data_IF_434471987767
#
_entry.id   IF_434471987767
#
_cell.length_a   1.000
_cell.length_b   1.000
_cell.length_c   1.000
_cell.angle_alpha   90.00
_cell.angle_beta   90.00
_cell.angle_gamma   90.00
#
_symmetry.space_group_name_H-M   'P 1'
#
loop_
_entity.id
_entity.type
_entity.pdbx_description
1 polymer ?
#
# COMPACT_ATOMS: atom_id res chain seq x y z
N UNK A 1 -9.78 -0.76 -6.73
CA UNK A 1 -10.26 0.90 -6.21
C UNK A 1 -8.73 1.11 -5.52
N UNK A 2 -7.81 0.19 -5.49
CA UNK A 2 -5.80 0.86 -5.01
C UNK A 2 -5.83 1.19 -6.20
N UNK A 3 -5.75 0.78 -7.41
CA UNK A 3 -4.86 1.45 -8.76
C UNK A 3 -5.83 2.99 -8.95
N UNK A 4 -6.72 2.92 -8.73
CA UNK A 4 -7.51 4.01 -9.36
C UNK A 4 -7.03 5.57 -8.15
N UNK A 5 -6.90 4.62 -6.69
CA UNK A 5 -5.96 6.34 -5.83
C UNK A 5 -4.93 6.48 -6.24
N UNK A 6 -3.74 4.95 -6.29
CA UNK A 6 -2.38 5.52 -6.45
C UNK A 6 -2.69 6.09 -7.98
N UNK A 7 -3.33 6.40 -8.71
CA UNK A 7 -3.61 7.03 -10.60
C UNK A 7 -3.71 8.36 -10.09
N UNK A 8 -4.33 8.87 -9.05
CA UNK A 8 -4.68 10.14 -8.17
C UNK A 8 -3.24 11.15 -8.57
N UNK A 9 -3.41 12.55 -9.08
CA UNK A 9 -2.40 13.75 -8.57
C UNK A 9 -1.92 13.22 -7.33
N UNK A 10 -0.68 13.49 -6.80
CA UNK A 10 0.13 13.34 -5.95
C UNK A 10 -0.90 13.89 -4.46
N UNK A 11 -1.80 15.22 -4.58
CA UNK A 11 -2.08 15.99 -3.65
C UNK A 11 -3.31 15.18 -3.49
N UNK A 12 -4.42 14.45 -4.48
CA UNK A 12 -5.18 13.48 -4.34
C UNK A 12 -4.97 12.28 -3.25
N UNK A 13 -3.69 11.63 -3.59
CA UNK A 13 -3.41 10.67 -2.53
C UNK A 13 -2.88 11.10 -1.06
N UNK A 14 -2.70 12.34 -1.31
CA UNK A 14 -2.11 13.03 0.32
C UNK A 14 -3.69 13.16 1.06
N UNK A 15 -4.65 14.05 0.40
CA UNK A 15 -5.68 14.15 0.97
C UNK A 15 -6.26 12.63 1.48
N UNK A 16 -6.64 11.63 0.46
CA UNK A 16 -7.03 10.46 1.29
C UNK A 16 -6.53 9.56 2.24
N UNK A 17 -5.14 9.94 2.06
CA UNK A 17 -4.60 9.61 3.42
C UNK A 17 -5.03 10.04 4.60
N UNK A 18 -5.00 11.37 4.64
CA UNK A 18 -5.29 12.56 5.84
C UNK A 18 -6.62 11.88 6.11
N UNK A 19 -7.19 11.90 5.20
CA UNK A 19 -9.12 11.46 5.97
C UNK A 19 -9.10 10.17 6.54
N UNK A 20 -8.51 9.41 5.99
CA UNK A 20 -8.34 7.78 6.75
C UNK A 20 -7.71 7.74 8.19
N UNK A 21 -6.65 8.48 8.07
CA UNK A 21 -6.20 8.49 9.06
C UNK A 21 -6.90 9.75 10.20
N UNK A 22 -7.75 10.40 9.61
CA UNK A 22 -8.11 11.57 10.73
C UNK A 22 -9.47 11.14 11.30
N UNK A 23 -9.82 9.96 10.69
CA UNK A 23 -11.01 9.11 10.74
C UNK A 23 -10.82 8.49 12.14
N UNK A 24 -9.72 7.50 11.46
CA UNK A 24 -8.84 6.66 13.29
C UNK A 24 -8.69 7.14 13.96
N UNK A 25 -7.97 8.34 13.81
CA UNK A 25 -7.24 9.46 14.71
C UNK A 25 -8.54 9.93 15.93
N UNK A 26 -9.92 10.68 15.48
CA UNK A 26 -10.63 11.09 15.85
C UNK A 26 -11.54 9.80 16.26
N UNK A 27 -11.83 8.59 16.15
CA UNK A 27 -12.52 7.19 16.52
C UNK A 27 -11.54 7.09 17.91
N UNK A 28 -10.13 7.26 17.57
CA UNK A 28 -9.36 6.84 18.89
C UNK A 28 -9.44 7.72 19.99
N UNK A 29 -9.36 9.11 19.81
CA UNK A 29 -10.00 10.72 20.53
C UNK A 29 -11.58 10.32 21.28
N UNK A 30 -12.09 9.71 20.33
CA UNK A 30 -13.63 9.52 20.85
C UNK A 30 -13.50 8.34 21.66
N UNK A 31 -13.48 7.06 21.76
CA UNK A 31 -13.13 5.78 22.56
C UNK A 31 -12.79 5.97 23.60
N UNK A 32 -11.36 7.29 23.80
CA UNK A 32 -10.78 7.46 24.97
C UNK A 32 -11.42 8.63 26.10
N UNK A 33 -12.41 8.54 26.05
CA UNK A 33 -13.27 9.68 26.41
C UNK A 33 -13.11 11.31 26.70
N UNK A 34 -12.82 11.61 25.17
CA UNK A 34 -12.01 12.90 25.34
C UNK A 34 -11.67 13.94 26.44
N UNK A 35 -10.45 13.35 27.41
CA UNK A 35 -9.84 14.08 28.41
C UNK A 35 -9.18 14.77 27.90
N UNK A 36 -9.97 16.02 27.25
CA UNK A 36 -8.71 17.68 27.27
C UNK A 36 -8.72 17.56 28.75
N UNK A 37 -7.18 17.41 28.97
CA UNK A 37 -6.37 17.95 30.13
C UNK A 37 -6.72 19.35 30.49
N UNK A 38 -7.38 19.72 31.54
CA UNK A 38 -7.59 20.84 31.75
C UNK A 38 -6.63 21.92 31.74
N UNK A 39 -5.76 21.91 31.96
CA UNK A 39 -4.01 22.99 31.65
C UNK A 39 -3.53 22.85 30.24
N UNK A 40 -4.00 21.59 29.54
CA UNK A 40 -3.48 21.58 27.99
C UNK A 40 -3.64 23.03 27.16
N UNK A 41 -3.64 23.41 26.57
CA UNK A 41 -4.54 24.50 25.55
C UNK A 41 -5.03 23.79 24.43
N UNK A 42 -6.09 23.68 24.41
CA UNK A 42 -6.78 23.01 23.28
C UNK A 42 -6.40 22.98 21.88
N UNK A 43 -6.22 24.10 21.77
CA UNK A 43 -5.38 25.07 20.26
C UNK A 43 -4.44 24.01 19.85
N UNK A 44 -3.56 24.14 21.08
CA UNK A 44 -2.14 23.05 20.77
C UNK A 44 -2.30 21.53 20.76
N UNK A 45 -3.63 21.01 21.54
CA UNK A 45 -3.56 19.46 20.39
C UNK A 45 -4.65 19.59 19.48
N UNK A 46 -4.98 20.34 19.11
CA UNK A 46 -5.89 20.54 18.14
C UNK A 46 -4.70 20.54 16.69
N UNK A 47 -3.91 21.46 16.87
CA UNK A 47 -2.72 21.85 16.07
C UNK A 47 -1.92 20.98 16.24
N UNK A 48 -1.78 20.36 16.65
CA UNK A 48 -1.03 18.24 16.98
C UNK A 48 -1.38 17.02 15.97
N UNK A 49 -3.24 17.26 15.98
CA UNK A 49 -3.56 16.44 15.09
C UNK A 49 -4.02 16.73 13.94
N UNK A 50 -3.74 18.05 13.61
CA UNK A 50 -3.95 18.56 12.52
C UNK A 50 -2.61 18.40 11.44
N UNK A 51 -1.39 18.77 12.38
CA UNK A 51 -0.29 18.63 11.45
C UNK A 51 -0.03 16.67 11.65
N UNK A 52 -0.57 16.29 12.78
CA UNK A 52 -0.12 14.44 12.29
C UNK A 52 -0.51 13.96 11.32
N UNK A 53 -2.07 14.40 10.95
CA UNK A 53 -2.78 14.41 10.01
C UNK A 53 -2.59 14.30 8.66
N UNK A 54 -1.83 15.91 8.71
CA UNK A 54 -0.80 16.04 7.62
C UNK A 54 -0.17 15.53 6.88
N UNK A 55 0.90 15.41 8.24
CA UNK A 55 2.17 14.54 7.97
C UNK A 55 1.88 12.98 7.36
N UNK A 56 1.10 12.30 8.12
CA UNK A 56 0.75 10.86 7.44
C UNK A 56 -0.02 11.62 6.02
N UNK A 57 -0.91 11.87 5.42
CA UNK A 57 -1.29 12.36 4.44
C UNK A 57 -0.35 12.67 3.49
N UNK A 58 0.81 13.10 3.75
CA UNK A 58 2.28 13.81 3.17
C UNK A 58 2.98 12.40 2.71
N UNK A 59 3.34 11.23 3.96
CA UNK A 59 3.76 10.10 3.66
C UNK A 59 3.17 9.22 3.02
N UNK A 60 1.64 9.18 2.84
CA UNK A 60 1.18 8.02 1.91
C UNK A 60 1.19 8.30 0.17
N UNK A 61 1.59 9.87 -0.06
CA UNK A 61 1.55 10.50 -1.22
C UNK A 61 3.34 9.96 -1.55
N UNK A 62 4.39 10.47 -0.76
CA UNK A 62 5.50 9.82 -0.79
C UNK A 62 5.97 8.63 -1.03
N UNK A 63 5.45 7.67 0.12
CA UNK A 63 5.82 6.15 -0.41
C UNK A 63 4.88 5.28 -1.50
N UNK A 64 3.70 6.04 -2.32
CA UNK A 64 3.09 5.88 -2.95
C UNK A 64 3.67 6.44 -4.27
N UNK A 65 4.04 7.12 -4.83
CA UNK A 65 5.23 8.16 -5.99
C UNK A 65 5.52 7.10 -7.05
N UNK A 66 6.65 5.99 -6.23
CA UNK A 66 6.94 5.01 -7.73
C UNK A 66 6.31 4.03 -7.97
N UNK A 67 4.68 3.65 -7.01
CA UNK A 67 4.07 3.06 -7.63
C UNK A 67 3.59 4.07 -8.85
N UNK A 68 2.91 5.37 -8.48
CA UNK A 68 2.28 5.93 -9.83
C UNK A 68 2.81 6.11 -10.36
N UNK A 69 4.43 6.66 -10.74
CA UNK A 69 5.14 6.54 -11.73
C UNK A 69 4.82 4.83 -12.61
N UNK A 70 5.49 3.96 -11.62
CA UNK A 70 5.23 2.80 -12.36
C UNK A 70 4.03 2.15 -13.15
N UNK A 71 2.52 2.54 -12.91
CA UNK A 71 1.22 2.45 -12.91
C UNK A 71 1.17 3.02 -13.94
N UNK A 72 1.71 4.29 -14.42
CA UNK A 72 1.54 5.54 -15.65
C UNK A 72 2.42 4.74 -16.46
N UNK A 73 3.19 4.60 -16.83
CA UNK A 73 4.33 3.82 -17.18
C UNK A 73 3.90 2.69 -18.18
N UNK A 74 3.18 1.68 -16.91
CA UNK A 74 2.32 0.64 -17.73
C UNK A 74 1.29 1.37 -18.22
N UNK A 75 0.72 2.48 -18.37
CA UNK A 75 -0.72 2.62 -19.20
C UNK A 75 -0.23 3.76 -20.72
N UNK A 76 1.27 3.69 -20.18
CA UNK A 76 1.42 4.78 -21.76
C UNK A 76 1.24 4.50 -23.10
N UNK A 77 0.47 5.34 -23.40
CA UNK A 77 0.24 4.64 -25.27
C UNK A 77 -0.85 4.51 -25.18
N UNK A 78 -1.66 4.03 -24.52
CA UNK A 78 -3.38 3.84 -24.45
C UNK A 78 -3.85 5.21 -24.21
N UNK A 79 -5.63 4.61 -24.66
CA UNK A 79 -6.83 5.81 -24.45
C UNK A 79 -7.37 5.83 -23.52
N UNK A 80 -8.46 6.63 -23.26
CA UNK A 80 -8.80 6.58 -22.09
C UNK A 80 -9.64 5.17 -21.67
N UNK A 81 -10.14 4.72 -22.97
CA UNK A 81 -11.15 4.00 -22.88
C UNK A 81 -10.11 2.50 -22.76
N UNK A 82 -8.93 2.15 -23.28
CA UNK A 82 -8.57 1.14 -22.98
C UNK A 82 -7.58 0.95 -21.95
N UNK A 83 -7.13 2.40 -21.22
CA UNK A 83 -6.73 2.88 -19.78
C UNK A 83 -7.77 1.70 -18.63
N UNK A 84 -9.01 2.38 -18.93
CA UNK A 84 -10.17 2.01 -17.86
C UNK A 84 -10.39 0.28 -18.09
N UNK A 85 -9.97 -0.45 -19.23
CA UNK A 85 -10.56 -1.81 -19.30
C UNK A 85 -8.96 -2.13 -18.92
N UNK A 86 -8.10 -1.78 -19.22
CA UNK A 86 -6.64 -2.37 -18.65
C UNK A 86 -7.27 -2.51 -17.30
N UNK A 87 -7.09 -1.38 -16.41
CA UNK A 87 -7.15 -1.19 -15.06
C UNK A 87 -8.56 -1.88 -14.59
N UNK A 88 -9.79 -2.63 -15.25
CA UNK A 88 -10.72 -3.32 -14.87
C UNK A 88 -10.45 -5.08 -15.28
N UNK A 89 -9.60 -5.02 -16.52
CA UNK A 89 -9.22 -6.58 -16.19
C UNK A 89 -8.39 -6.93 -15.45
N UNK A 90 -7.50 -6.00 -14.69
CA UNK A 90 -6.69 -6.58 -13.32
C UNK A 90 -7.41 -6.86 -12.05
N UNK A 91 -8.70 -6.34 -12.17
CA UNK A 91 -9.79 -6.18 -10.98
C UNK A 91 -10.24 -7.74 -10.92
N UNK A 92 -11.26 -7.43 -11.96
CA UNK A 92 -12.51 -8.23 -11.87
C UNK A 92 -13.28 -8.61 -13.28
N UNK A 93 -12.75 -7.71 -14.50
CA UNK A 93 -12.98 -7.83 -15.90
C UNK A 93 -12.74 -8.97 -16.51
N UNK A 94 -13.51 -9.38 -17.78
CA UNK A 94 -12.86 -10.30 -18.77
C UNK A 94 -11.45 -10.58 -19.39
N UNK A 95 -10.71 -11.18 -19.34
CA UNK A 95 -9.35 -10.97 -20.55
C UNK A 95 -9.66 -10.02 -21.69
N UNK A 96 -8.69 -9.11 -21.92
CA UNK A 96 -9.03 -7.84 -22.78
C UNK A 96 -8.35 -8.03 -24.46
N UNK A 97 -9.42 -8.32 -25.15
CA UNK A 97 -9.05 -9.34 -26.95
C UNK A 97 -7.90 -8.66 -27.50
N UNK A 98 -7.88 -6.94 -27.17
CA UNK A 98 -7.13 -6.28 -27.24
C UNK A 98 -5.39 -6.26 -26.90
N UNK A 99 -4.32 -6.87 -27.76
CA UNK A 99 -2.94 -7.37 -26.63
C UNK A 99 -2.32 -6.28 -26.28
N UNK A 100 -2.70 -4.96 -26.44
CA UNK A 100 -1.63 -3.54 -25.98
C UNK A 100 -2.09 -3.76 -24.56
N UNK A 101 -4.29 -3.69 -24.29
CA UNK A 101 -4.69 -3.50 -23.16
C UNK A 101 -4.50 -4.68 -22.28
N UNK A 102 -4.38 -6.03 -22.44
CA UNK A 102 -3.91 -6.71 -21.85
C UNK A 102 -2.29 -7.12 -21.42
N UNK A 103 -1.01 -6.57 -22.26
CA UNK A 103 0.02 -6.41 -21.62
C UNK A 103 0.05 -5.31 -20.91
N UNK A 104 -0.70 -4.00 -20.88
CA UNK A 104 -0.88 -3.08 -19.63
C UNK A 104 -1.62 -3.96 -18.09
N UNK A 105 -2.47 -4.38 -18.76
CA UNK A 105 -3.24 -5.18 -17.72
C UNK A 105 -2.01 -6.12 -16.65
N UNK A 106 -1.41 -7.20 -17.42
CA UNK A 106 -0.87 -7.76 -16.73
C UNK A 106 0.82 -6.92 -16.03
N UNK A 107 0.89 -5.90 -16.51
CA UNK A 107 1.97 -5.57 -16.01
C UNK A 107 1.44 -4.47 -14.98
N UNK A 108 0.44 -4.12 -14.77
CA UNK A 108 -0.27 -3.14 -13.25
C UNK A 108 -0.24 -4.59 -12.88
N UNK A 109 -0.93 -5.70 -12.42
CA UNK A 109 -0.96 -6.92 -11.79
C UNK A 109 -0.20 -7.40 -11.97
N UNK A 110 1.05 -7.36 -11.87
CA UNK A 110 2.70 -8.31 -11.60
C UNK A 110 3.08 -6.75 -10.31
N UNK A 111 2.80 -5.46 -11.06
CA UNK A 111 2.98 -4.43 -9.92
C UNK A 111 2.28 -4.52 -8.25
N UNK A 112 1.07 -4.91 -8.99
CA UNK A 112 0.21 -5.01 -7.59
C UNK A 112 0.82 -6.18 -6.87
N UNK A 113 1.30 -6.94 -6.77
CA UNK A 113 1.45 -8.28 -6.45
C UNK A 113 3.25 -7.80 -5.77
N UNK A 114 4.00 -7.33 -6.13
CA UNK A 114 5.08 -6.91 -5.84
C UNK A 114 4.73 -5.58 -4.82
N UNK A 115 4.11 -4.31 -5.10
CA UNK A 115 3.40 -3.70 -3.77
C UNK A 115 2.57 -4.63 -2.81
N UNK A 116 2.04 -5.23 -2.88
CA UNK A 116 1.27 -6.07 -1.64
C UNK A 116 2.47 -7.03 -1.52
N UNK A 117 3.75 -7.60 -1.63
CA UNK A 117 4.40 -8.06 -0.85
C UNK A 117 5.65 -6.98 -0.03
N UNK A 118 6.16 -5.60 -0.48
CA UNK A 118 6.40 -4.93 0.01
C UNK A 118 5.59 -4.18 1.20
N UNK A 119 4.38 -3.90 0.87
CA UNK A 119 3.31 -3.61 2.18
C UNK A 119 3.46 -4.83 3.28
N UNK A 120 3.14 -5.64 2.98
CA UNK A 120 3.24 -6.74 3.94
C UNK A 120 4.67 -7.34 4.65
N UNK A 121 5.93 -6.80 4.21
CA UNK A 121 7.37 -7.15 4.51
C UNK A 121 7.26 -5.47 5.66
N UNK A 122 6.88 -4.42 5.14
CA UNK A 122 7.17 -3.42 5.86
C UNK A 122 6.24 -3.56 7.22
N UNK A 123 4.96 -3.74 6.60
CA UNK A 123 3.67 -4.19 8.50
C UNK A 123 4.35 -4.97 9.62
N UNK A 124 5.18 -6.48 8.57
CA UNK A 124 6.10 -7.24 9.58
C UNK A 124 7.23 -6.50 10.28
N UNK A 125 7.47 -5.66 9.61
CA UNK A 125 8.52 -4.74 10.25
C UNK A 125 8.17 -4.42 11.20
N UNK A 126 7.24 -3.34 11.05
CA UNK A 126 6.34 -2.41 12.03
C UNK A 126 5.98 -2.85 12.87
N UNK A 127 5.13 -4.11 13.36
CA UNK A 127 4.52 -5.29 14.04
C UNK A 127 5.76 -5.62 14.71
N UNK A 128 6.94 -6.32 13.95
CA UNK A 128 8.12 -6.56 15.25
C UNK A 128 8.33 -5.22 15.88
N UNK A 129 8.82 -4.43 15.16
CA UNK A 129 9.24 -3.42 15.80
C UNK A 129 8.46 -2.66 16.86
N UNK A 130 7.26 -2.91 17.13
CA UNK A 130 5.96 -2.42 18.29
C UNK A 130 5.82 -3.67 19.25
N UNK A 131 6.40 -4.90 18.82
CA UNK A 131 6.53 -6.23 19.70
C UNK A 131 7.69 -6.19 20.44
N UNK A 132 8.26 -5.33 19.93
CA UNK A 132 10.40 -5.10 20.82
C UNK A 132 10.08 -3.97 21.05
N UNK A 133 8.80 -2.80 20.93
CA UNK A 133 8.87 -1.61 21.77
C UNK A 133 8.30 -2.04 23.21
N UNK A 134 7.57 -2.84 22.76
CA UNK A 134 6.51 -3.26 24.20
C UNK A 134 7.33 -4.37 24.87
N UNK A 135 7.98 -4.98 24.55
CA UNK A 135 9.12 -5.70 25.52
C UNK A 135 10.13 -5.39 26.09
N UNK A 136 10.69 -4.08 25.19
CA UNK A 136 11.85 -3.40 26.02
C UNK A 136 11.11 -2.70 27.02
N UNK A 137 9.86 -2.00 27.25
CA UNK A 137 9.41 -1.06 28.17
C UNK A 137 8.88 -1.78 29.25
N UNK A 138 8.49 -3.15 29.21
CA UNK A 138 8.38 -4.39 29.75
C UNK A 138 9.62 -4.67 30.88
N UNK A 139 10.79 -5.02 30.13
CA UNK A 139 12.24 -5.18 30.65
C UNK A 139 12.36 -3.79 31.63
N UNK A 140 11.93 -2.71 31.23
CA UNK A 140 13.07 -1.21 31.85
C UNK A 140 11.73 -1.10 33.19
N UNK A 141 10.42 -2.33 33.19
CA UNK A 141 9.75 -1.70 34.74
C UNK A 141 9.58 0.02 34.33
N UNK A 142 9.32 0.30 33.52
CA UNK A 142 8.81 1.88 32.74
C UNK A 142 7.36 1.24 31.94
N UNK A 143 7.35 0.03 31.86
CA UNK A 143 5.60 -0.86 31.30
C UNK A 143 4.58 -0.16 32.65
N UNK A 144 3.78 1.10 32.19
CA UNK A 144 2.88 1.54 32.49
C UNK A 144 1.78 0.81 33.05
N UNK A 145 1.17 0.84 34.27
CA UNK A 145 0.22 -0.62 35.35
C UNK A 145 -0.91 -0.58 34.44
N UNK A 146 -1.03 0.32 33.54
CA UNK A 146 -1.92 0.00 32.46
C UNK A 146 -1.63 -0.05 30.97
N UNK A 147 -1.43 -1.29 30.19
CA UNK A 147 -1.99 -1.42 28.84
C UNK A 147 -3.37 -0.93 28.51
N UNK A 148 -3.42 0.32 28.38
CA UNK A 148 -4.46 0.67 28.06
C UNK A 148 -5.41 0.32 26.81
N UNK A 149 -6.80 -0.15 26.89
CA UNK A 149 -7.13 -0.63 25.65
C UNK A 149 -7.07 0.09 24.59
N UNK A 150 -6.05 1.00 24.25
CA UNK A 150 -5.97 1.87 23.14
C UNK A 150 -4.61 1.12 22.48
N UNK A 151 -3.30 0.25 23.07
CA UNK A 151 -2.30 -0.12 22.55
C UNK A 151 -2.92 -1.48 21.57
N UNK A 152 -4.11 -2.10 22.46
CA UNK A 152 -4.91 -3.24 21.41
C UNK A 152 -5.71 -2.89 20.15
N UNK A 153 -5.89 -1.84 20.22
CA UNK A 153 -6.34 -0.92 18.88
C UNK A 153 -5.15 -0.61 17.86
N UNK A 154 -4.52 0.00 18.47
CA UNK A 154 -3.56 -0.13 17.13
C UNK A 154 -2.87 -1.49 16.75
N UNK A 155 -2.78 -2.50 17.44
CA UNK A 155 -2.43 -3.56 17.16
C UNK A 155 -3.30 -4.55 16.61
N UNK A 156 -4.55 -4.40 16.89
CA UNK A 156 -5.32 -4.57 15.90
C UNK A 156 -6.14 -4.30 14.46
N UNK A 157 -5.65 -2.93 14.02
CA UNK A 157 -5.52 -2.21 13.07
C UNK A 157 -4.77 -2.36 12.03
N UNK A 158 -3.41 -2.98 13.17
CA UNK A 158 -1.98 -3.17 11.96
C UNK A 158 -2.20 -4.52 11.34
N UNK A 159 -2.53 -5.28 12.47
CA UNK A 159 -2.86 -6.82 11.81
C UNK A 159 -4.56 -7.18 10.88
N UNK A 160 -4.67 -6.26 10.91
CA UNK A 160 -6.36 -5.95 10.11
C UNK A 160 -5.84 -5.43 8.71
N UNK A 161 -4.55 -4.63 8.47
CA UNK A 161 -3.93 -4.11 7.88
C UNK A 161 -3.25 -4.97 7.16
N UNK A 162 -2.91 -6.10 7.55
CA UNK A 162 -1.77 -7.19 7.22
C UNK A 162 -2.62 -8.09 7.07
N UNK A 163 -4.03 -8.80 7.47
CA UNK A 163 -5.00 -9.15 6.87
C UNK A 163 -5.07 -9.10 5.19
N UNK A 164 -5.84 -8.03 5.02
CA UNK A 164 -5.93 -7.61 3.86
C UNK A 164 -5.28 -7.20 3.01
N UNK A 165 -3.74 -6.96 2.99
CA UNK A 165 -2.53 -6.96 2.50
C UNK A 165 -2.24 -8.47 2.09
N UNK A 166 -2.41 -9.53 3.14
CA UNK A 166 -2.25 -10.86 2.08
C UNK A 166 -3.34 -11.57 1.71
N UNK A 167 -4.48 -10.88 1.79
CA UNK A 167 -6.09 -11.61 1.36
C UNK A 167 -5.94 -11.00 -0.46
N UNK A 168 -5.17 -9.56 -0.60
CA UNK A 168 -5.54 -9.14 -1.42
C UNK A 168 -4.33 -9.33 -2.45
N UNK A 169 -3.00 -10.41 -2.06
CA UNK A 169 -1.95 -10.44 -2.62
C UNK A 169 -2.43 -12.10 -3.14
N UNK A 170 -2.96 -12.66 -2.25
CA UNK A 170 -3.37 -14.37 -3.01
C UNK A 170 -4.71 -14.11 -4.06
N UNK A 171 -5.40 -13.14 -4.16
CA UNK A 171 -6.90 -12.62 -5.16
C UNK A 171 -6.07 -12.75 -6.42
N UNK A 172 -4.78 -11.55 -6.14
CA UNK A 172 -3.76 -10.62 -7.00
C UNK A 172 -3.00 -11.81 -8.05
N UNK A 173 -2.35 -12.93 -6.99
CA UNK A 173 -1.51 -14.18 -7.71
C UNK A 173 -2.43 -14.80 -8.48
N UNK A 174 -3.81 -15.10 -8.40
CA UNK A 174 -4.98 -16.26 -8.69
C UNK A 174 -5.12 -15.42 -10.26
N UNK A 175 -5.34 -14.19 -9.82
CA UNK A 175 -5.78 -13.54 -10.95
C UNK A 175 -4.45 -13.43 -12.38
N UNK A 176 -3.64 -13.09 -11.77
CA UNK A 176 -2.14 -13.93 -13.29
C UNK A 176 -2.03 -14.76 -13.59
N UNK A 177 -2.19 -15.53 -13.00
CA UNK A 177 -2.57 -17.17 -13.48
C UNK A 177 -3.45 -17.16 -14.43
N UNK A 178 -4.25 -16.89 -14.12
CA UNK A 178 -5.93 -16.68 -15.10
C UNK A 178 -5.52 -15.73 -16.22
N UNK A 179 -4.59 -14.99 -16.39
CA UNK A 179 -4.58 -13.84 -17.18
C UNK A 179 -3.14 -14.49 -18.10
N UNK A 180 -2.22 -15.28 -17.78
CA UNK A 180 -1.05 -16.02 -18.41
C UNK A 180 -1.49 -17.43 -18.95
N UNK A 181 -2.36 -17.82 -18.52
CA UNK A 181 -3.08 -18.90 -19.04
C UNK A 181 -3.82 -18.80 -20.37
N UNK A 182 -4.48 -17.60 -20.45
CA UNK A 182 -5.34 -16.75 -21.64
C UNK A 182 -4.49 -16.82 -22.96
N UNK A 183 -4.01 -16.28 -22.52
CA UNK A 183 -2.15 -15.75 -23.26
C UNK A 183 -2.18 -16.98 -24.03
N UNK A 184 -2.46 -18.42 -23.87
CA UNK A 184 -1.37 -19.30 -24.44
C UNK A 184 0.26 -19.84 -24.41
N UNK A 185 0.86 -18.90 -23.24
CA UNK A 185 1.98 -18.57 -23.43
C UNK A 185 2.42 -19.83 -22.35
N UNK A 186 2.68 -20.93 -22.98
CA UNK A 186 3.38 -22.05 -21.97
C UNK A 186 4.80 -21.60 -21.09
N UNK A 187 4.55 -21.55 -19.65
CA UNK A 187 5.47 -21.21 -18.94
C UNK A 187 6.26 -21.82 -18.71
N UNK A 188 6.42 -23.16 -19.32
CA UNK A 188 7.24 -24.24 -19.78
C UNK A 188 8.46 -23.52 -20.40
N UNK A 189 8.22 -22.52 -21.72
CA UNK A 189 8.94 -22.20 -22.60
C UNK A 189 9.74 -20.89 -21.58
N UNK A 190 9.33 -20.63 -20.83
CA UNK A 190 9.81 -18.84 -20.26
C UNK A 190 10.75 -19.49 -19.63
N UNK A 191 10.69 -20.80 -18.53
CA UNK A 191 11.45 -21.35 -17.72
C UNK A 191 12.88 -21.82 -18.72
N UNK A 192 12.36 -21.97 -19.69
CA UNK A 192 13.73 -22.26 -20.49
C UNK A 192 14.73 -21.01 -21.34
N UNK A 193 14.10 -19.71 -20.99
CA UNK A 193 14.91 -18.46 -21.20
C UNK A 193 14.89 -17.96 -20.03
N UNK A 194 14.82 -18.48 -19.00
CA UNK A 194 14.59 -17.60 -17.48
C UNK A 194 15.97 -17.60 -16.93
N UNK A 195 17.42 -17.90 -17.99
CA UNK A 195 18.63 -18.24 -17.54
C UNK A 195 19.70 -16.57 -17.73
N UNK A 196 18.83 -16.14 -18.46
CA UNK A 196 18.73 -14.65 -19.73
C UNK A 196 18.81 -13.23 -19.23
N UNK A 197 17.40 -13.54 -18.16
CA UNK A 197 17.57 -12.01 -17.64
C UNK A 197 18.03 -11.39 -16.32
N UNK A 198 19.22 -12.04 -16.24
CA UNK A 198 20.26 -11.19 -15.32
C UNK A 198 21.06 -10.12 -16.06
N UNK A 199 21.29 -9.23 -15.70
CA UNK A 199 22.46 -8.06 -15.89
C UNK A 199 22.48 -7.31 -17.16
N UNK A 200 21.94 -6.36 -17.67
CA UNK A 200 22.13 -5.42 -18.96
C UNK A 200 20.96 -4.48 -18.16
N UNK A 201 22.08 -3.70 -17.49
CA UNK A 201 21.52 -2.33 -17.89
C UNK A 201 22.23 -1.32 -16.37
N UNK A 202 23.96 -1.23 -16.25
CA UNK A 202 24.59 -0.34 -15.57
C UNK A 202 24.76 0.54 -16.08
N UNK A 203 24.29 2.43 -16.17
CA UNK A 203 24.94 2.96 -17.06
C UNK A 203 26.31 3.79 -16.84
N UNK A 204 27.58 3.48 -17.49
CA UNK A 204 28.63 3.50 -17.22
C UNK A 204 29.03 5.11 -17.15
N UNK A 205 29.00 5.81 -15.54
CA UNK A 205 29.23 7.60 -16.54
C UNK A 205 30.31 7.43 -16.57
N UNK A 206 31.02 8.13 -17.90
CA UNK A 206 31.85 8.79 -19.12
C UNK A 206 31.91 10.20 -18.39
N UNK A 207 32.63 10.44 -17.75
CA UNK A 207 33.41 11.52 -17.38
C UNK A 207 34.33 12.03 -18.15
#
# INVERSE_FOLDING_TARGET
MWTRFVLQPWWGRALVGACGYGVFDAFNWGANGLEADPHEPWLLTLAWHVAGIGVFGLLVALFTDSTHISCNNALAGLNSQQRSAAIDATFRGPAPADPAVREAAIRLAARKVYSARFWTSNCRVLLVLIVLFAVLGLAVGTWPSGWHSDDWISCAALLSVMLVGWHSSAATKHRLQMLDASTGFNTADAHRDGGLFVSATTPRAVR
#
